data_IF_907291757550
#
_entry.id   IF_907291757550
#
_cell.length_a   1.000
_cell.length_b   1.000
_cell.length_c   1.000
_cell.angle_alpha   90.00
_cell.angle_beta   90.00
_cell.angle_gamma   90.00
#
_symmetry.space_group_name_H-M   'P 1'
#
loop_
_entity.id
_entity.type
_entity.pdbx_description
1 polymer ?
#
# COMPACT_ATOMS: atom_id res chain seq x y z
N UNK A 1 10.20 -1.31 -16.87
CA UNK A 1 10.96 -1.83 -15.35
C UNK A 1 9.83 -1.77 -14.56
N UNK A 2 8.66 -1.29 -15.11
CA UNK A 2 7.46 -0.99 -14.09
C UNK A 2 5.98 -2.34 -14.07
N UNK A 3 6.63 -3.10 -14.52
CA UNK A 3 5.55 -4.32 -15.09
C UNK A 3 5.08 -4.98 -13.54
N UNK A 4 6.81 -5.86 -13.45
CA UNK A 4 7.38 -6.38 -12.57
C UNK A 4 6.64 -6.03 -11.36
N UNK A 5 6.54 -4.24 -11.09
CA UNK A 5 5.82 -4.03 -9.79
C UNK A 5 4.88 -3.94 -9.78
N UNK A 6 3.89 -3.76 -11.10
CA UNK A 6 2.28 -4.06 -10.73
C UNK A 6 1.98 -5.94 -10.81
N UNK A 7 2.75 -5.90 -11.19
CA UNK A 7 2.97 -8.15 -10.71
C UNK A 7 2.99 -7.87 -9.12
N UNK A 8 3.76 -7.27 -8.40
CA UNK A 8 4.12 -7.77 -7.37
C UNK A 8 3.27 -7.07 -6.60
N UNK A 9 2.44 -6.46 -7.18
CA UNK A 9 1.13 -4.95 -6.03
C UNK A 9 0.03 -6.17 -6.01
N UNK A 10 -0.58 -6.37 -7.62
CA UNK A 10 -1.10 -8.11 -7.32
C UNK A 10 -1.50 -8.89 -6.81
N UNK A 11 0.01 -9.71 -6.55
CA UNK A 11 0.53 -10.93 -5.71
C UNK A 11 0.46 -10.28 -4.55
N UNK A 12 0.44 -8.70 -3.85
CA UNK A 12 -0.01 -8.75 -2.54
C UNK A 12 -1.48 -8.64 -2.22
N UNK A 13 -2.51 -7.75 -3.05
CA UNK A 13 -3.48 -7.83 -3.10
C UNK A 13 -4.09 -9.69 -2.78
N UNK A 14 -3.75 -9.97 -3.83
CA UNK A 14 -4.41 -11.82 -3.99
C UNK A 14 -3.90 -12.59 -2.28
N UNK A 15 -2.69 -12.36 -1.88
CA UNK A 15 -2.25 -13.04 -0.87
C UNK A 15 -2.87 -11.94 0.50
N UNK A 16 -3.55 -11.35 0.29
CA UNK A 16 -4.18 -10.21 1.31
C UNK A 16 -5.69 -11.34 1.32
N UNK A 17 -6.26 -11.09 0.16
CA UNK A 17 -7.26 -11.67 0.18
C UNK A 17 -7.44 -13.02 0.21
N UNK A 18 -6.30 -13.85 0.13
CA UNK A 18 -6.16 -15.60 0.68
C UNK A 18 -6.07 -15.28 1.87
N UNK A 19 -5.50 -14.50 2.55
CA UNK A 19 -5.33 -14.45 4.43
C UNK A 19 -6.07 -13.94 4.78
N UNK A 20 -7.62 -13.70 4.38
CA UNK A 20 -8.66 -12.94 4.79
C UNK A 20 -8.28 -11.18 5.05
N UNK A 21 -7.34 -10.98 4.97
CA UNK A 21 -6.84 -9.57 5.46
C UNK A 21 -7.04 -8.44 4.83
N UNK A 22 -8.00 -8.79 3.66
CA UNK A 22 -8.69 -7.74 2.61
C UNK A 22 -9.93 -6.96 3.01
N UNK A 23 -9.35 -6.16 3.76
CA UNK A 23 -10.94 -5.51 4.39
C UNK A 23 -11.64 -4.54 3.15
N UNK A 24 -12.79 -5.01 3.42
CA UNK A 24 -13.92 -4.41 2.20
C UNK A 24 -14.70 -3.25 2.82
N UNK A 25 -14.54 -2.96 4.28
CA UNK A 25 -14.86 -1.48 5.09
C UNK A 25 -13.66 -0.65 4.56
N UNK A 26 -13.97 0.24 4.43
CA UNK A 26 -13.08 1.92 4.36
C UNK A 26 -12.58 2.19 5.41
N UNK A 27 -11.16 1.83 6.50
CA UNK A 27 -11.07 3.07 7.16
C UNK A 27 -11.68 4.39 7.04
N UNK A 28 -11.62 4.80 8.60
CA UNK A 28 -12.38 6.32 8.91
C UNK A 28 -11.02 6.66 7.96
N UNK A 29 -11.58 8.05 7.50
CA UNK A 29 -10.68 8.87 7.15
C UNK A 29 -9.65 9.83 7.54
N UNK A 30 -10.09 10.00 9.04
CA UNK A 30 -9.34 10.52 10.34
C UNK A 30 -7.95 9.32 10.00
N UNK A 31 -8.31 8.13 10.24
CA UNK A 31 -6.96 7.12 9.89
C UNK A 31 -6.08 7.10 8.42
N UNK A 32 -6.65 7.36 7.92
CA UNK A 32 -5.87 7.65 6.65
C UNK A 32 -5.12 9.11 6.40
N UNK A 33 -5.72 10.05 7.29
CA UNK A 33 -5.11 11.51 7.76
C UNK A 33 -3.96 11.20 8.65
N UNK A 34 -3.71 9.86 8.99
CA UNK A 34 -2.98 10.19 10.36
C UNK A 34 -1.46 10.59 10.16
N UNK A 35 -0.78 11.40 10.27
CA UNK A 35 -0.01 12.50 10.47
C UNK A 35 1.68 11.71 10.77
N UNK A 36 1.07 10.35 11.46
CA UNK A 36 2.15 9.55 11.59
C UNK A 36 3.01 8.66 10.98
N UNK A 37 4.26 8.06 10.62
CA UNK A 37 4.48 7.33 9.85
C UNK A 37 3.83 5.90 9.72
N UNK A 38 3.64 5.87 8.22
CA UNK A 38 2.34 4.77 7.82
C UNK A 38 1.84 4.55 8.46
N UNK A 39 0.97 5.14 9.23
CA UNK A 39 -0.34 5.75 10.04
C UNK A 39 -0.19 4.56 10.99
N UNK A 40 0.90 3.88 11.59
CA UNK A 40 0.81 2.34 12.42
C UNK A 40 -0.08 2.56 13.60
N UNK A 41 -0.27 3.93 14.39
CA UNK A 41 -1.28 4.26 15.38
C UNK A 41 -2.77 4.15 15.41
N UNK A 42 -2.89 4.11 13.93
CA UNK A 42 -4.34 4.24 13.41
C UNK A 42 -5.06 2.98 12.99
N UNK A 43 -4.23 2.83 11.82
CA UNK A 43 -4.24 1.29 10.61
C UNK A 43 -3.21 0.65 11.28
N UNK A 44 -3.50 -0.61 10.59
CA UNK A 44 -3.04 -2.31 10.83
C UNK A 44 -2.27 -2.22 9.85
N UNK A 45 -0.97 -3.39 9.61
CA UNK A 45 -0.15 -3.32 8.31
C UNK A 45 -1.07 -3.75 6.97
N UNK A 46 -2.18 -4.30 6.82
CA UNK A 46 -2.68 -4.51 5.77
C UNK A 46 -3.51 -3.75 5.23
N UNK A 47 -3.90 -3.30 6.49
CA UNK A 47 -5.28 -1.78 6.07
C UNK A 47 -4.62 -0.91 5.29
N UNK A 48 -2.97 -0.14 5.70
CA UNK A 48 -2.62 0.54 5.25
C UNK A 48 -1.74 0.41 3.82
N UNK A 49 -1.45 -0.95 3.64
CA UNK A 49 -0.72 -1.90 2.29
C UNK A 49 -1.92 -1.59 1.51
N UNK A 50 -3.50 -1.79 1.42
CA UNK A 50 -4.41 -1.62 0.67
C UNK A 50 -5.08 0.04 0.25
N UNK A 51 -4.80 0.52 1.17
CA UNK A 51 -5.87 1.70 1.25
C UNK A 51 -4.60 3.06 0.74
N UNK A 52 -3.40 2.92 1.13
CA UNK A 52 -2.64 3.70 0.92
C UNK A 52 -1.37 3.66 0.30
N UNK A 53 -0.66 2.23 0.55
CA UNK A 53 0.18 2.16 -0.28
C UNK A 53 -0.32 1.55 -1.89
N UNK A 54 -1.16 0.11 -1.89
CA UNK A 54 -1.27 -0.14 -3.50
C UNK A 54 -1.91 1.12 -4.16
N UNK A 55 -3.00 2.24 -4.08
CA UNK A 55 -2.87 2.54 -4.66
C UNK A 55 -2.31 3.50 -5.25
N UNK A 56 -1.18 4.55 -4.54
CA UNK A 56 0.09 5.50 -4.59
C UNK A 56 1.00 4.88 -5.76
N UNK A 57 0.51 3.13 -5.66
CA UNK A 57 2.09 2.47 -6.35
C UNK A 57 1.61 2.29 -7.75
N UNK A 58 0.03 2.15 -7.96
CA UNK A 58 -0.67 1.52 -9.23
C UNK A 58 -0.61 3.75 -9.61
N UNK A 59 -0.87 4.74 -8.86
CA UNK A 59 -0.74 5.92 -9.74
C UNK A 59 0.79 6.43 -10.02
N UNK A 60 1.63 5.58 -9.55
CA UNK A 60 3.28 5.66 -9.87
C UNK A 60 4.01 5.12 -11.17
N UNK A 61 3.70 3.76 -11.23
CA UNK A 61 3.12 3.24 -12.27
C UNK A 61 2.43 3.48 -13.63
N UNK A 62 1.22 3.80 -13.05
CA UNK A 62 0.40 4.38 -14.18
C UNK A 62 1.26 6.06 -14.80
N UNK A 63 1.75 6.98 -13.85
CA UNK A 63 2.54 7.79 -14.30
C UNK A 63 3.55 7.70 -14.90
N UNK A 64 4.08 6.61 -15.46
CA UNK A 64 5.58 6.21 -15.75
C UNK A 64 6.70 6.63 -15.00
N UNK A 65 6.08 6.94 -13.58
CA UNK A 65 7.16 8.02 -12.54
C UNK A 65 8.17 7.37 -12.56
N UNK A 66 9.45 7.86 -12.12
CA UNK A 66 10.22 7.25 -11.19
C UNK A 66 9.98 6.73 -10.24
N UNK A 67 10.20 5.19 -10.02
CA UNK A 67 10.06 4.78 -8.58
C UNK A 67 10.84 5.66 -7.24
N UNK A 68 9.80 6.07 -6.48
CA UNK A 68 10.98 6.61 -5.25
C UNK A 68 12.04 5.56 -4.80
N UNK A 69 13.21 5.51 -5.54
CA UNK A 69 14.38 5.12 -5.16
C UNK A 69 14.96 4.37 -3.42
N UNK A 70 14.28 5.32 -2.83
CA UNK A 70 14.19 5.00 -1.75
C UNK A 70 12.71 4.49 -0.78
N UNK A 71 12.15 3.51 -1.46
CA UNK A 71 10.71 2.96 -0.67
C UNK A 71 11.45 2.39 0.37
N UNK A 72 11.63 3.27 2.06
CA UNK A 72 11.70 2.99 2.73
C UNK A 72 10.53 1.93 3.69
N UNK A 73 10.15 1.25 2.93
CA UNK A 73 9.62 0.10 3.61
C UNK A 73 10.43 -1.00 4.67
N UNK A 74 12.00 -0.37 4.41
CA UNK A 74 12.98 -0.91 5.22
C UNK A 74 13.42 -0.25 6.07
N UNK A 75 12.92 -0.80 7.58
CA UNK A 75 13.62 -0.61 8.32
C UNK A 75 15.01 -2.01 8.58
N UNK A 76 16.27 -1.80 9.24
CA UNK A 76 17.13 -2.62 9.17
C UNK A 76 16.49 -3.55 11.18
#
# INVERSE_FOLDING_TARGET
>A
MHTQVAEVLIDIEAELRQLQLWESELPPEEALASTQPFCFDTLTLPQWLQFVFLPRMHDLVAAEAALPGDCGIRPM
#
